data_IF_844165993772
#
_entry.id   IF_844165993772
#
_cell.length_a   1.000
_cell.length_b   1.000
_cell.length_c   1.000
_cell.angle_alpha   90.00
_cell.angle_beta   90.00
_cell.angle_gamma   90.00
#
_symmetry.space_group_name_H-M   'P 1'
#
loop_
_entity.id
_entity.type
_entity.pdbx_description
1 polymer ?
#
# COMPACT_ATOMS: atom_id res chain seq x y z
N UNK A 1 -18.70 -1.40 -13.02
CA UNK A 1 -18.01 -2.43 -12.86
C UNK A 1 -17.21 -1.80 -11.35
N UNK A 2 -17.86 -2.45 -10.36
CA UNK A 2 -17.52 -2.81 -8.97
C UNK A 2 -16.27 -3.45 -9.07
N UNK A 3 -15.09 -2.79 -8.46
CA UNK A 3 -13.61 -3.27 -8.75
C UNK A 3 -13.30 -3.90 -7.34
N UNK A 4 -14.30 -3.77 -6.26
CA UNK A 4 -14.48 -4.27 -4.88
C UNK A 4 -13.89 -3.61 -4.39
N UNK A 5 -13.05 -2.82 -4.42
CA UNK A 5 -11.75 -1.58 -3.58
C UNK A 5 -12.67 -0.51 -2.62
N UNK A 6 -12.67 -1.33 -1.53
CA UNK A 6 -12.64 0.02 0.20
C UNK A 6 -12.49 1.32 -0.48
N UNK A 7 -13.75 1.98 -0.29
CA UNK A 7 -13.84 3.31 -0.75
C UNK A 7 -12.60 3.84 0.39
N UNK A 8 -11.56 5.08 -0.44
CA UNK A 8 -11.13 5.68 0.47
C UNK A 8 -10.89 7.24 0.06
N UNK A 9 -10.63 8.39 0.94
CA UNK A 9 -10.58 9.70 0.62
C UNK A 9 -9.13 10.65 1.02
N UNK A 10 -9.19 11.56 0.10
CA UNK A 10 -8.07 11.91 0.00
C UNK A 10 -8.07 13.33 -0.28
N UNK A 11 -6.58 14.50 -0.07
CA UNK A 11 -6.82 15.47 0.19
C UNK A 11 -5.78 16.01 -1.22
N UNK A 12 -5.81 16.89 -2.12
CA UNK A 12 -5.28 17.31 -3.02
C UNK A 12 -4.54 19.01 -2.50
N UNK A 13 -3.35 19.11 -2.15
CA UNK A 13 -3.25 20.40 -1.53
C UNK A 13 -2.34 21.10 -2.42
N UNK A 14 -1.96 22.28 -2.37
CA UNK A 14 -1.30 23.16 -3.15
C UNK A 14 0.20 23.26 -2.27
N UNK A 15 0.95 23.05 -2.67
CA UNK A 15 2.57 22.98 -1.41
C UNK A 15 3.16 24.65 -1.52
N UNK A 16 2.24 25.43 -1.55
CA UNK A 16 2.76 26.77 -1.36
C UNK A 16 3.66 27.49 -0.59
N UNK A 17 4.85 27.93 -0.92
CA UNK A 17 5.47 28.58 -0.28
C UNK A 17 5.64 29.77 0.38
N UNK A 18 4.26 30.70 -0.20
CA UNK A 18 4.34 31.91 0.63
C UNK A 18 3.86 31.85 2.00
N UNK A 19 3.08 30.58 2.46
CA UNK A 19 2.76 30.39 3.79
C UNK A 19 2.90 29.07 3.87
N UNK A 20 4.50 28.69 4.12
CA UNK A 20 4.95 26.96 4.01
C UNK A 20 4.77 26.13 5.29
N UNK A 21 3.92 26.62 6.23
CA UNK A 21 3.02 25.66 7.24
C UNK A 21 1.50 25.55 6.87
N UNK A 22 1.05 26.30 5.90
CA UNK A 22 -0.16 26.19 5.28
C UNK A 22 -0.62 24.68 5.14
N UNK A 23 0.36 24.12 4.00
CA UNK A 23 -0.13 22.76 3.26
C UNK A 23 0.51 21.62 4.98
N UNK A 24 1.09 22.07 5.82
CA UNK A 24 1.99 21.05 6.37
C UNK A 24 0.41 21.06 7.79
N UNK A 25 -0.22 21.99 8.12
CA UNK A 25 -1.15 22.80 8.83
C UNK A 25 -2.59 21.71 8.12
N UNK A 26 -2.83 21.65 6.89
CA UNK A 26 -4.25 21.11 6.33
C UNK A 26 -3.86 19.70 5.70
N UNK A 27 -2.44 19.09 5.98
CA UNK A 27 -2.24 17.49 5.80
C UNK A 27 -2.59 17.05 7.59
N UNK A 28 -2.37 17.89 8.54
CA UNK A 28 -2.78 17.26 10.13
C UNK A 28 -4.04 17.60 9.82
N UNK A 29 -4.75 18.88 9.94
CA UNK A 29 -6.29 18.80 9.60
C UNK A 29 -6.85 17.79 8.69
N UNK A 30 -6.19 17.13 7.83
CA UNK A 30 -6.44 15.92 6.81
C UNK A 30 -6.47 14.58 7.67
N UNK A 31 -5.55 14.47 8.50
CA UNK A 31 -5.42 13.23 9.31
C UNK A 31 -6.49 13.40 10.51
N UNK A 32 -6.90 14.63 10.92
CA UNK A 32 -7.64 14.77 12.16
C UNK A 32 -9.28 14.35 11.39
N UNK A 33 -9.96 14.91 10.10
CA UNK A 33 -10.57 14.56 9.44
C UNK A 33 -11.12 13.11 8.92
N UNK A 34 -9.52 12.69 9.55
CA UNK A 34 -10.06 10.90 8.82
C UNK A 34 -9.97 10.76 7.85
N UNK A 35 -9.53 11.47 6.64
CA UNK A 35 -8.54 10.95 5.71
C UNK A 35 -7.67 9.96 5.26
N UNK A 36 -7.85 9.45 4.51
CA UNK A 36 -6.89 8.23 4.28
C UNK A 36 -5.46 8.56 3.66
N UNK A 37 -5.61 9.64 2.46
CA UNK A 37 -4.21 10.49 1.80
C UNK A 37 -4.32 11.38 1.82
N UNK A 38 -2.73 12.36 2.15
CA UNK A 38 -2.67 13.49 1.67
C UNK A 38 -1.39 13.12 0.44
N UNK A 39 -2.22 14.58 -0.72
CA UNK A 39 -1.27 14.14 -1.69
C UNK A 39 -1.22 16.00 -2.04
N UNK A 40 -0.01 16.23 -2.92
CA UNK A 40 0.68 17.26 -3.05
C UNK A 40 1.09 17.53 -4.40
N UNK A 41 1.07 18.41 -4.67
CA UNK A 41 1.83 18.78 -6.58
C UNK A 41 3.25 19.02 -6.62
N UNK A 42 3.77 17.61 -7.92
CA UNK A 42 5.06 18.01 -7.92
C UNK A 42 5.39 18.99 -9.51
N UNK A 43 5.36 19.98 -9.31
CA UNK A 43 6.14 21.06 -10.46
C UNK A 43 6.94 21.62 -9.85
N UNK A 44 8.07 20.80 -9.75
CA UNK A 44 9.38 21.52 -9.39
C UNK A 44 9.96 22.87 -10.20
N UNK A 45 9.29 23.03 -11.59
CA UNK A 45 9.39 24.38 -11.99
C UNK A 45 8.67 25.47 -11.78
N UNK A 46 7.98 25.53 -11.04
CA UNK A 46 6.47 26.36 -10.29
C UNK A 46 7.28 27.08 -8.96
N UNK A 47 8.20 28.48 -9.21
CA UNK A 47 8.77 28.98 -8.34
C UNK A 47 7.62 29.12 -6.86
N UNK A 48 6.58 29.05 -7.16
CA UNK A 48 5.73 29.37 -6.11
C UNK A 48 5.61 28.40 -4.77
N UNK A 49 5.81 27.06 -5.60
CA UNK A 49 5.80 25.76 -4.51
C UNK A 49 7.12 25.26 -3.62
N UNK A 50 6.62 24.89 -2.73
CA UNK A 50 7.97 24.05 -2.33
C UNK A 50 8.39 22.91 -2.98
N UNK A 51 9.63 22.11 -2.20
CA UNK A 51 9.80 21.24 -3.28
C UNK A 51 8.85 19.60 -2.61
N UNK A 52 8.44 19.26 -3.32
CA UNK A 52 7.38 18.23 -2.62
C UNK A 52 8.17 17.48 -2.03
N UNK A 53 9.08 16.55 -2.58
CA UNK A 53 9.79 15.62 -1.60
C UNK A 53 10.16 16.19 -0.41
N UNK A 54 10.84 17.01 -0.27
CA UNK A 54 10.83 17.47 1.12
C UNK A 54 9.30 18.19 1.93
N UNK A 55 8.44 18.74 1.12
CA UNK A 55 7.33 18.79 2.18
C UNK A 55 6.59 17.79 2.58
N UNK A 56 6.74 16.44 1.23
CA UNK A 56 6.46 15.32 2.17
C UNK A 56 6.84 14.42 3.24
N UNK A 57 8.29 14.49 3.55
CA UNK A 57 9.28 13.95 4.62
C UNK A 57 8.85 14.90 5.65
N UNK A 58 8.65 16.19 5.45
CA UNK A 58 8.46 16.83 6.99
C UNK A 58 6.71 16.91 7.58
N UNK A 59 5.67 16.41 6.32
CA UNK A 59 4.57 15.97 6.72
C UNK A 59 4.52 15.07 7.49
N UNK A 60 5.14 13.77 6.85
CA UNK A 60 5.63 12.42 7.73
C UNK A 60 5.97 12.83 8.83
N UNK A 61 6.89 13.59 9.03
CA UNK A 61 7.18 13.61 10.59
C UNK A 61 6.34 14.00 11.85
N UNK A 62 5.44 15.25 11.20
CA UNK A 62 4.03 15.74 11.68
C UNK A 62 2.79 15.27 12.17
N UNK A 63 2.74 13.70 11.72
CA UNK A 63 1.54 12.71 11.56
C UNK A 63 1.81 11.46 11.16
N UNK A 64 0.62 10.48 11.85
CA UNK A 64 1.28 9.46 12.37
C UNK A 64 0.35 8.64 11.78
N UNK A 65 -0.76 8.92 10.97
CA UNK A 65 -2.09 7.87 10.33
C UNK A 65 -2.25 7.61 8.76
N UNK A 66 -1.76 9.40 8.48
CA UNK A 66 -2.00 9.45 6.77
C UNK A 66 -1.51 8.97 5.36
N UNK A 67 -1.75 8.32 4.83
CA UNK A 67 -0.87 8.19 3.74
C UNK A 67 -0.12 9.54 3.18
N UNK A 68 0.95 9.56 2.32
CA UNK A 68 1.35 10.65 1.67
C UNK A 68 1.84 10.59 0.14
N UNK A 69 1.51 10.79 -0.66
CA UNK A 69 2.01 11.25 -2.31
C UNK A 69 2.07 12.01 -3.05
N UNK A 70 3.02 12.67 -3.94
CA UNK A 70 2.67 13.71 -4.91
C UNK A 70 1.81 12.89 -6.06
N UNK A 71 1.11 14.01 -6.42
CA UNK A 71 -0.03 14.06 -7.36
C UNK A 71 0.39 14.87 -8.51
N UNK A 72 0.99 14.21 -9.73
CA UNK A 72 1.96 13.08 -9.62
C UNK A 72 3.27 13.80 -9.57
N UNK A 73 4.33 12.75 -9.41
CA UNK A 73 5.54 13.09 -9.31
C UNK A 73 6.41 13.27 -11.23
N UNK A 74 6.83 13.89 -11.00
CA UNK A 74 7.75 14.62 -12.71
C UNK A 74 8.83 13.58 -12.83
N UNK A 75 8.31 12.30 -13.44
CA UNK A 75 9.69 11.89 -13.55
C UNK A 75 10.94 12.17 -14.46
N UNK A 76 10.31 13.22 -15.70
CA UNK A 76 11.80 13.93 -16.12
C UNK A 76 12.49 14.44 -15.28
N UNK A 77 11.80 14.59 -13.97
CA UNK A 77 12.72 15.89 -13.37
C UNK A 77 13.33 14.91 -11.89
N UNK A 78 12.87 13.51 -12.10
CA UNK A 78 13.06 12.77 -11.01
C UNK A 78 13.82 11.42 -11.13
N UNK A 79 15.08 11.52 -10.90
CA UNK A 79 15.87 10.39 -11.41
C UNK A 79 15.43 8.97 -10.80
N UNK A 80 14.97 7.83 -11.27
CA UNK A 80 13.82 6.74 -10.92
C UNK A 80 14.52 5.98 -10.13
N UNK A 81 16.21 5.72 -10.28
CA UNK A 81 16.87 5.30 -9.11
C UNK A 81 16.99 5.91 -8.19
N UNK A 82 17.21 7.26 -7.65
CA UNK A 82 17.15 8.40 -6.46
C UNK A 82 15.79 8.20 -5.90
N UNK A 83 14.43 8.23 -6.72
CA UNK A 83 12.97 8.21 -6.44
C UNK A 83 13.09 6.64 -5.90
N UNK A 84 13.29 5.76 -6.08
CA UNK A 84 13.13 4.70 -5.70
C UNK A 84 13.40 4.27 -4.42
N UNK A 85 14.82 4.87 -4.24
CA UNK A 85 15.66 4.63 -2.55
C UNK A 85 14.98 5.69 -1.65
N UNK A 86 14.69 6.79 -2.15
CA UNK A 86 13.48 8.04 -1.55
C UNK A 86 12.87 7.48 -0.74
N UNK A 87 11.88 7.00 -1.99
CA UNK A 87 10.27 6.35 -1.52
C UNK A 87 10.80 5.28 -0.38
N UNK A 88 11.31 4.39 -0.97
CA UNK A 88 11.16 3.42 0.02
C UNK A 88 12.18 4.04 1.85
N UNK A 89 13.17 4.75 1.62
CA UNK A 89 13.39 5.58 2.71
C UNK A 89 12.58 6.05 3.42
N UNK A 90 11.32 6.90 2.75
CA UNK A 90 10.14 7.60 3.58
C UNK A 90 9.04 6.45 3.88
N UNK A 91 9.25 5.55 3.28
CA UNK A 91 8.37 3.78 3.49
C UNK A 91 8.28 3.93 4.88
N UNK A 92 9.87 3.45 5.29
CA UNK A 92 10.55 3.18 6.25
C UNK A 92 10.53 4.13 7.66
N UNK A 93 10.37 5.21 7.41
CA UNK A 93 10.94 6.39 8.24
C UNK A 93 9.33 6.40 8.58
N UNK A 94 8.26 6.87 7.54
CA UNK A 94 6.64 6.89 8.21
C UNK A 94 6.02 5.79 8.39
N UNK A 95 7.08 5.08 8.82
CA UNK A 95 6.01 3.00 8.83
C UNK A 95 5.24 2.61 8.34
N UNK A 96 5.49 2.67 6.90
CA UNK A 96 4.52 2.21 5.75
C UNK A 96 3.31 3.09 5.32
N UNK A 97 3.83 4.90 5.38
CA UNK A 97 2.87 5.64 5.02
C UNK A 97 3.06 6.23 3.41
N UNK A 98 4.14 5.40 2.99
CA UNK A 98 4.61 6.16 1.31
C UNK A 98 3.83 5.65 0.59
N UNK A 99 3.24 6.58 -0.53
CA UNK A 99 2.96 6.27 -2.11
C UNK A 99 3.32 6.88 -2.93
N UNK A 100 3.65 6.40 -3.99
CA UNK A 100 3.78 6.86 -5.29
C UNK A 100 3.44 6.99 -6.47
N UNK A 101 2.76 8.08 -6.45
CA UNK A 101 2.09 8.92 -7.30
C UNK A 101 3.74 9.52 -8.91
N UNK A 102 3.62 8.65 -10.03
CA UNK A 102 4.52 9.24 -10.75
C UNK A 102 3.45 9.60 -12.21
N UNK A 103 3.96 10.50 -13.29
CA UNK A 103 4.12 11.22 -14.25
C UNK A 103 4.79 11.38 -15.37
N UNK A 104 4.48 11.37 -16.80
CA UNK A 104 5.26 11.34 -17.71
C UNK A 104 5.96 12.78 -18.27
N UNK A 105 5.34 13.74 -17.33
CA UNK A 105 5.90 15.12 -17.52
C UNK A 105 4.57 15.85 -18.21
N UNK A 106 4.33 17.21 -18.02
CA UNK A 106 3.12 18.16 -19.01
C UNK A 106 3.70 18.80 -20.05
N UNK A 107 4.57 19.84 -19.20
CA UNK A 107 4.87 21.25 -19.23
C UNK A 107 6.42 20.95 -19.90
N UNK A 108 6.83 20.32 -21.10
CA UNK A 108 8.29 20.41 -21.67
C UNK A 108 8.96 21.59 -21.52
N UNK A 109 8.45 22.60 -21.81
CA UNK A 109 9.26 23.89 -22.04
C UNK A 109 10.03 24.12 -20.78
N UNK A 110 9.30 24.21 -19.47
CA UNK A 110 9.67 24.47 -17.98
C UNK A 110 10.57 23.22 -17.45
N UNK A 111 9.84 21.56 -17.67
CA UNK A 111 10.95 20.83 -17.65
C UNK A 111 12.37 20.86 -18.70
N UNK A 112 12.19 21.25 -19.40
CA UNK A 112 13.62 21.42 -19.95
C UNK A 112 14.45 22.54 -19.93
N UNK A 113 14.15 23.94 -19.09
CA UNK A 113 14.34 25.18 -18.51
C UNK A 113 15.52 24.36 -16.90
N UNK A 114 14.83 23.58 -16.36
CA UNK A 114 15.23 22.61 -15.60
C UNK A 114 16.04 21.46 -15.52
N UNK A 115 16.81 21.15 -16.71
CA UNK A 115 17.62 20.43 -17.07
C UNK A 115 16.80 19.22 -17.56
N UNK A 116 15.72 18.94 -17.74
CA UNK A 116 14.78 17.49 -18.15
C UNK A 116 15.25 17.06 -19.33
N UNK A 117 15.31 15.63 -20.02
CA UNK A 117 14.94 15.82 -21.16
C UNK A 117 13.82 15.65 -22.10
N UNK A 118 13.96 17.05 -22.80
CA UNK A 118 12.44 17.22 -24.06
C UNK A 118 12.46 15.74 -24.68
N UNK A 119 11.23 14.92 -24.74
CA UNK A 119 10.89 13.33 -25.13
C UNK A 119 9.67 13.94 -26.37
N UNK A 120 9.32 13.20 -26.98
CA UNK A 120 8.01 13.16 -27.97
C UNK A 120 7.11 12.10 -26.99
N UNK A 121 6.06 12.62 -27.26
CA UNK A 121 5.01 12.02 -26.20
C UNK A 121 5.07 10.09 -26.14
N UNK A 122 5.33 9.60 -27.77
CA UNK A 122 5.59 8.16 -27.53
C UNK A 122 6.75 7.63 -26.84
N UNK A 123 7.69 8.47 -26.74
CA UNK A 123 9.11 8.38 -26.07
C UNK A 123 9.01 8.43 -24.52
N UNK A 124 8.34 9.48 -24.35
CA UNK A 124 7.84 9.73 -22.76
C UNK A 124 7.08 8.56 -22.14
N UNK A 125 5.56 8.09 -22.87
CA UNK A 125 5.54 6.75 -21.82
C UNK A 125 6.62 5.41 -22.61
N UNK A 126 7.12 5.16 -23.19
CA UNK A 126 8.70 4.54 -23.05
C UNK A 126 9.49 5.10 -21.75
N UNK A 127 9.72 5.70 -21.50
CA UNK A 127 10.66 6.34 -20.53
C UNK A 127 9.79 6.33 -19.22
N UNK A 128 8.83 6.99 -18.60
CA UNK A 128 8.17 5.85 -17.94
C UNK A 128 7.92 4.75 -17.37
N UNK A 129 7.44 3.82 -18.38
CA UNK A 129 7.60 2.36 -18.19
C UNK A 129 9.15 1.80 -18.15
N UNK A 130 10.19 2.33 -18.88
CA UNK A 130 11.20 2.04 -17.91
C UNK A 130 11.26 2.29 -16.79
N UNK A 131 11.40 3.86 -16.72
CA UNK A 131 11.71 3.96 -14.66
C UNK A 131 10.52 3.42 -13.85
N UNK A 132 9.17 2.73 -14.33
CA UNK A 132 8.46 1.59 -13.06
C UNK A 132 9.56 0.34 -13.40
N UNK A 133 10.31 0.04 -14.29
CA UNK A 133 11.29 -1.22 -14.44
C UNK A 133 12.61 -0.89 -13.09
N UNK A 134 13.05 0.54 -13.57
CA UNK A 134 14.00 0.92 -12.40
C UNK A 134 13.56 0.47 -10.90
N UNK A 135 12.80 1.34 -10.66
CA UNK A 135 12.09 1.38 -9.31
C UNK A 135 11.84 0.14 -8.93
N UNK A 136 10.88 -0.82 -9.52
CA UNK A 136 10.45 -2.06 -9.20
C UNK A 136 11.70 -3.15 -9.00
N UNK A 137 12.63 -2.88 -9.58
CA UNK A 137 13.96 -3.43 -9.57
C UNK A 137 14.88 -3.64 -8.81
N UNK A 138 14.62 -1.90 -8.07
CA UNK A 138 15.84 -1.57 -6.65
C UNK A 138 14.98 -2.11 -5.65
N UNK A 139 14.09 -2.38 -5.33
CA UNK A 139 12.91 -2.47 -4.78
C UNK A 139 13.05 -3.95 -4.00
N UNK A 140 13.29 -5.19 -5.34
CA UNK A 140 13.40 -6.60 -4.93
C UNK A 140 14.97 -6.83 -4.72
N UNK A 141 14.99 -6.87 -3.70
CA UNK A 141 16.14 -7.14 -3.04
C UNK A 141 15.86 -8.53 -2.71
N UNK A 142 15.39 -9.45 -2.50
CA UNK A 142 15.20 -10.50 -2.66
C UNK A 142 15.73 -11.51 -4.06
N UNK A 143 16.02 -11.09 -5.06
CA UNK A 143 16.99 -11.24 -6.30
C UNK A 143 18.18 -11.12 -5.62
N UNK A 144 18.99 -12.07 -6.01
CA UNK A 144 20.43 -12.53 -6.06
C UNK A 144 21.09 -11.36 -7.00
N UNK A 145 21.89 -10.83 -7.10
CA UNK A 145 23.43 -9.82 -7.83
C UNK A 145 22.49 -8.10 -7.86
N UNK A 146 23.28 -7.41 -8.93
CA UNK A 146 22.83 -5.85 -9.06
C UNK A 146 21.31 -6.25 -9.72
N UNK A 147 20.71 -5.19 -9.67
CA UNK A 147 19.56 -4.76 -10.59
C UNK A 147 20.51 -4.26 -11.89
N UNK A 148 19.52 -4.76 -12.86
CA UNK A 148 19.86 -4.21 -14.29
C UNK A 148 18.03 -4.16 -14.89
N UNK A 149 18.72 -3.12 -15.55
CA UNK A 149 17.45 -2.44 -16.77
C UNK A 149 17.92 -2.14 -17.81
N UNK A 150 17.60 -2.70 -18.85
CA UNK A 150 18.24 -1.92 -20.34
C UNK A 150 17.46 -1.19 -21.06
N UNK A 151 17.05 0.03 -20.38
CA UNK A 151 16.56 0.91 -21.03
C UNK A 151 17.26 1.83 -22.17
N UNK A 152 16.31 2.31 -22.54
CA UNK A 152 16.84 3.31 -23.83
C UNK A 152 16.87 4.70 -23.21
N UNK A 153 16.17 5.55 -21.74
CA UNK A 153 16.18 6.60 -21.20
C UNK A 153 16.44 6.08 -20.03
N UNK A 154 16.39 4.64 -19.04
CA UNK A 154 16.47 4.65 -17.70
C UNK A 154 17.52 3.33 -18.35
N UNK A 155 18.63 3.23 -17.53
CA UNK A 155 18.98 1.98 -17.61
C UNK A 155 19.95 1.72 -16.18
N UNK A 156 19.77 0.81 -15.71
CA UNK A 156 20.68 -0.07 -14.57
C UNK A 156 21.74 -1.20 -14.75
N UNK A 157 22.71 -1.06 -14.49
CA UNK A 157 24.00 -2.04 -14.74
C UNK A 157 24.48 -2.48 -13.52
N UNK A 158 24.12 -3.03 -12.87
CA UNK A 158 24.58 -4.21 -11.62
C UNK A 158 24.38 -3.22 -10.34
N UNK A 159 22.77 -2.50 -10.37
CA UNK A 159 23.13 -1.65 -8.97
C UNK A 159 22.72 -2.48 -8.09
N UNK A 160 23.57 -1.50 -6.82
CA UNK A 160 22.72 -2.54 -5.41
C UNK A 160 21.44 -2.28 -5.10
N UNK A 161 20.80 -3.30 -5.31
CA UNK A 161 19.45 -3.10 -4.49
C UNK A 161 18.74 -2.19 -3.71
N UNK A 162 17.92 -2.21 -3.18
CA UNK A 162 16.88 -1.73 -1.64
C UNK A 162 17.50 -0.02 -1.35
N UNK A 163 17.52 0.59 -0.44
CA UNK A 163 16.55 -0.64 1.07
C UNK A 163 15.39 -1.07 0.05
N UNK A 164 14.35 -1.67 1.14
CA UNK A 164 13.29 -2.56 0.76
C UNK A 164 12.61 -1.42 1.50
N UNK A 165 11.48 -1.56 0.65
CA UNK A 165 10.41 0.03 1.32
C UNK A 165 9.48 -1.42 2.24
N UNK A 166 8.98 -1.04 3.66
CA UNK A 166 8.12 -1.63 4.57
C UNK A 166 6.83 -2.30 4.05
N UNK A 167 5.99 -1.50 3.18
CA UNK A 167 5.50 -1.88 2.34
C UNK A 167 5.01 -2.31 0.81
N UNK A 168 4.17 -3.22 0.13
CA UNK A 168 4.52 -2.70 -1.53
C UNK A 168 3.75 -1.16 -1.60
N UNK A 169 4.90 -0.27 -1.91
CA UNK A 169 4.09 1.31 -2.15
C UNK A 169 3.61 0.74 -3.52
N UNK A 170 2.26 1.08 -3.72
CA UNK A 170 1.85 1.46 -5.03
C UNK A 170 2.27 2.37 -5.66
N UNK A 171 2.57 2.33 -7.35
CA UNK A 171 2.78 3.19 -8.81
C UNK A 171 1.63 3.43 -9.32
N UNK A 172 0.76 4.86 -8.65
CA UNK A 172 -0.31 5.81 -8.88
C UNK A 172 0.35 6.87 -10.16
N UNK A 173 -0.53 6.30 -11.43
CA UNK A 173 -0.38 6.99 -12.69
C UNK A 173 -1.02 8.19 -13.12
N UNK A 174 -0.94 9.16 -12.93
CA UNK A 174 -1.72 10.23 -14.03
C UNK A 174 -1.81 10.22 -15.46
N UNK A 175 -3.06 9.90 -15.90
CA UNK A 175 -3.22 9.41 -17.10
C UNK A 175 -4.65 9.75 -18.34
N UNK A 176 -4.47 10.10 -19.50
CA UNK A 176 -6.04 10.27 -19.61
C UNK A 176 -5.59 9.67 -20.93
N UNK A 177 -4.72 9.10 -22.25
CA UNK A 177 -4.34 9.07 -23.27
C UNK A 177 -4.29 7.49 -23.37
N UNK A 178 -4.65 7.12 -24.82
CA UNK A 178 -4.79 5.46 -24.59
C UNK A 178 -3.72 4.56 -24.54
N UNK A 179 -2.48 5.03 -24.80
CA UNK A 179 -1.23 4.40 -24.54
C UNK A 179 -0.62 4.25 -23.12
N UNK A 180 -0.98 6.05 -22.21
CA UNK A 180 -0.67 5.52 -21.08
C UNK A 180 -1.51 4.64 -20.37
N UNK A 181 -3.02 4.82 -20.52
CA UNK A 181 -4.33 4.07 -19.85
C UNK A 181 -3.37 2.56 -20.38
N UNK A 182 -3.14 1.69 -21.17
CA UNK A 182 -2.20 0.62 -21.64
C UNK A 182 -1.31 -0.09 -20.39
N UNK A 183 -0.07 1.15 -20.40
CA UNK A 183 0.62 1.14 -19.52
C UNK A 183 0.04 0.57 -17.68
N UNK A 184 -0.91 1.69 -17.48
CA UNK A 184 -1.51 1.19 -16.11
C UNK A 184 -1.94 -0.08 -16.22
N UNK A 185 -2.51 -0.73 -17.23
CA UNK A 185 -2.82 -2.22 -17.35
C UNK A 185 -1.70 -3.26 -16.93
N UNK A 186 -0.59 -2.88 -17.89
CA UNK A 186 0.51 -3.86 -17.93
C UNK A 186 1.69 -3.51 -16.50
N UNK A 187 1.88 -2.46 -15.73
CA UNK A 187 2.63 -1.65 -14.91
C UNK A 187 1.90 -1.14 -13.79
N UNK A 188 0.93 -0.35 -14.07
CA UNK A 188 0.74 0.19 -12.57
C UNK A 188 -0.30 0.06 -11.67
N UNK A 189 -0.27 0.21 -10.80
CA UNK A 189 -0.81 -0.01 -9.22
C UNK A 189 -1.90 0.61 -9.17
N UNK A 190 -2.31 2.07 -9.98
CA UNK A 190 -3.39 2.77 -9.80
C UNK A 190 -3.62 3.86 -10.89
N UNK A 191 -4.87 4.20 -11.41
CA UNK A 191 -5.08 4.91 -12.07
C UNK A 191 -5.72 6.50 -11.45
N UNK A 192 -5.19 7.40 -11.84
CA UNK A 192 -4.92 8.53 -11.24
C UNK A 192 -5.44 9.71 -11.91
N UNK A 193 -6.97 10.02 -12.87
CA UNK A 193 -6.93 11.47 -13.53
C UNK A 193 -7.70 12.19 -12.63
N UNK A 194 -7.91 13.36 -13.56
CA UNK A 194 -8.74 14.50 -12.84
C UNK A 194 -9.54 14.65 -13.41
N UNK A 195 -10.66 14.78 -11.95
CA UNK A 195 -12.36 14.47 -13.25
C UNK A 195 -12.81 15.76 -13.72
N UNK A 196 -11.94 17.18 -13.42
CA UNK A 196 -12.42 18.51 -14.37
C UNK A 196 -11.71 18.12 -16.17
N UNK A 197 -10.87 17.44 -16.41
CA UNK A 197 -10.26 17.08 -17.62
C UNK A 197 -10.63 15.96 -18.55
N UNK A 198 -11.85 14.99 -17.39
CA UNK A 198 -13.04 14.11 -18.63
C UNK A 198 -13.67 14.61 -18.85
N UNK A 199 -14.19 13.74 -19.90
CA UNK A 199 -15.35 14.19 -20.53
C UNK A 199 -16.69 12.97 -20.05
N UNK A 200 -17.80 12.85 -20.45
CA UNK A 200 -18.97 11.97 -19.98
C UNK A 200 -18.32 10.37 -20.35
N UNK A 201 -18.52 9.66 -19.73
CA UNK A 201 -18.02 7.99 -20.81
C UNK A 201 -16.27 8.04 -20.50
N UNK A 202 -15.59 8.99 -20.33
CA UNK A 202 -14.23 8.94 -20.42
C UNK A 202 -13.42 7.91 -19.08
N UNK A 203 -14.07 7.85 -18.26
CA UNK A 203 -14.06 6.85 -17.62
C UNK A 203 -14.43 5.52 -17.75
N UNK A 204 -15.00 5.22 -18.20
CA UNK A 204 -15.80 3.87 -18.42
C UNK A 204 -14.77 3.24 -19.57
N UNK A 205 -14.36 4.04 -20.49
CA UNK A 205 -13.45 3.83 -21.79
C UNK A 205 -12.04 3.97 -21.43
N UNK A 206 -11.44 4.45 -20.71
CA UNK A 206 -10.35 4.27 -19.84
C UNK A 206 -10.45 3.20 -19.13
N UNK A 207 -11.44 2.53 -18.31
CA UNK A 207 -11.45 1.34 -17.73
C UNK A 207 -11.39 0.04 -18.63
N UNK A 208 -11.97 0.60 -19.36
CA UNK A 208 -11.81 -0.66 -20.48
C UNK A 208 -10.56 -0.96 -20.85
N UNK A 209 -9.57 -0.33 -21.71
CA UNK A 209 -8.13 0.39 -21.65
C UNK A 209 -7.39 -0.75 -21.07
N UNK A 210 -7.46 -0.39 -19.58
CA UNK A 210 -6.95 -0.13 -18.53
C UNK A 210 -6.94 -1.79 -18.49
N UNK A 211 -8.27 -2.57 -17.94
CA UNK A 211 -8.87 -3.81 -18.22
C UNK A 211 -7.92 -5.01 -18.59
N UNK A 212 -8.58 -4.10 -20.34
CA UNK A 212 -8.06 -5.12 -21.30
C UNK A 212 -6.13 -5.40 -21.18
N UNK A 213 -5.46 -4.27 -21.16
CA UNK A 213 -4.04 -4.58 -20.91
C UNK A 213 -3.52 -5.05 -19.52
N UNK A 214 -4.23 -4.99 -18.44
CA UNK A 214 -3.95 -5.86 -17.53
C UNK A 214 -4.31 -7.28 -17.49
N UNK A 215 -5.32 -7.57 -18.22
CA UNK A 215 -5.51 -9.12 -18.39
C UNK A 215 -4.59 -9.78 -19.99
N UNK A 216 -4.35 -8.84 -20.85
CA UNK A 216 -2.93 -9.24 -21.44
C UNK A 216 -2.00 -9.24 -20.74
N UNK A 217 -1.62 -8.38 -19.85
CA UNK A 217 -0.23 -8.47 -18.99
C UNK A 217 -0.44 -9.80 -18.20
N UNK A 218 -1.54 -11.13 -18.02
CA UNK A 218 -2.08 -11.43 -16.81
C UNK A 218 -2.21 -11.03 -15.42
N UNK A 219 -2.20 -10.21 -15.76
CA UNK A 219 -3.00 -9.51 -14.17
C UNK A 219 -4.39 -9.19 -14.10
N UNK A 220 -4.83 -9.20 -12.96
CA UNK A 220 -6.29 -9.03 -12.30
C UNK A 220 -6.30 -7.66 -12.61
N UNK A 221 -7.68 -7.11 -12.98
CA UNK A 221 -7.76 -5.84 -12.98
C UNK A 221 -8.51 -4.97 -11.84
N UNK A 222 -8.66 -6.17 -11.05
CA UNK A 222 -9.33 -5.53 -9.80
C UNK A 222 -7.82 -5.35 -8.87
N UNK A 223 -6.62 -5.69 -9.19
CA UNK A 223 -5.02 -5.26 -8.31
C UNK A 223 -5.06 -3.40 -9.04
N UNK A 224 -5.45 -2.96 -10.00
CA UNK A 224 -5.16 -1.53 -10.40
C UNK A 224 -6.17 -0.85 -9.60
N UNK A 225 -5.88 0.35 -8.56
CA UNK A 225 -7.10 1.21 -7.77
C UNK A 225 -7.44 2.16 -9.00
N UNK A 226 -8.55 2.57 -8.70
CA UNK A 226 -9.46 3.66 -9.59
C UNK A 226 -9.56 4.70 -8.50
N UNK A 227 -8.32 5.74 -8.54
CA UNK A 227 -8.52 6.68 -7.94
C UNK A 227 -9.03 8.00 -8.69
N UNK A 228 -9.71 8.90 -8.27
CA UNK A 228 -9.73 10.37 -9.18
C UNK A 228 -9.74 11.80 -8.22
N UNK A 229 -9.25 12.63 -8.92
CA UNK A 229 -8.94 13.84 -8.00
C UNK A 229 -10.40 14.84 -8.89
N UNK A 230 -11.56 15.51 -7.72
CA UNK A 230 -12.37 16.10 -7.60
C UNK A 230 -12.17 17.55 -6.78
N UNK A 231 -13.15 18.48 -7.67
CA UNK A 231 -13.14 19.87 -7.37
C UNK A 231 -14.63 19.96 -7.23
N UNK A 232 -15.01 21.19 -6.37
CA UNK A 232 -16.67 21.22 -6.21
C UNK A 232 -16.73 22.37 -5.67
N UNK A 233 -17.89 22.55 -4.91
CA UNK A 233 -18.71 23.83 -3.93
C UNK A 233 -19.63 23.37 -3.47
N UNK A 234 -19.67 23.75 -2.08
CA UNK A 234 -20.87 23.45 -1.20
C UNK A 234 -21.40 24.87 -1.45
N UNK A 235 -22.99 24.35 -1.30
CA UNK A 235 -23.82 25.79 -1.50
C UNK A 235 -25.34 24.77 -0.92
N UNK A 236 -25.74 26.25 -0.24
CA UNK A 236 -27.23 25.74 0.11
C UNK A 236 -28.42 25.24 -1.04
N UNK A 237 -28.03 24.85 -2.06
CA UNK A 237 -28.83 24.52 -3.61
C UNK A 237 -28.10 23.98 -4.41
N UNK A 238 -29.00 23.15 -5.34
CA UNK A 238 -28.09 22.49 -6.26
C UNK A 238 -27.70 23.36 -7.60
N UNK A 239 -26.29 23.64 -7.87
CA UNK A 239 -26.11 24.40 -9.13
C UNK A 239 -25.51 23.64 -9.78
N UNK A 240 -25.18 22.64 -9.97
CA UNK A 240 -24.49 21.84 -10.69
C UNK A 240 -23.76 20.07 -10.60
N UNK A 241 -23.11 19.95 -11.29
CA UNK A 241 -21.90 18.18 -10.77
C UNK A 241 -21.02 19.01 -9.98
N UNK A 242 -21.36 18.14 -8.55
CA UNK A 242 -19.96 18.62 -7.44
C UNK A 242 -20.64 20.12 -6.74
N UNK A 243 -21.54 20.86 -7.18
CA UNK A 243 -22.08 22.05 -6.64
C UNK A 243 -23.40 21.78 -6.19
N UNK A 244 -23.68 22.26 -4.49
CA UNK A 244 -24.79 22.12 -3.65
C UNK A 244 -24.33 21.21 -2.77
N UNK A 245 -25.38 20.50 -1.68
CA UNK A 245 -25.45 20.33 -0.06
C UNK A 245 -24.65 18.90 -0.38
N UNK A 246 -24.03 18.58 0.99
CA UNK A 246 -23.49 17.33 0.88
C UNK A 246 -24.42 15.66 0.50
N UNK A 247 -25.41 16.18 0.63
CA UNK A 247 -26.80 15.17 -0.23
C UNK A 247 -26.28 15.16 -1.82
N UNK A 248 -26.18 16.19 -2.37
CA UNK A 248 -26.15 16.50 -3.80
C UNK A 248 -24.56 16.00 -4.25
N UNK A 249 -23.56 16.04 -3.52
CA UNK A 249 -22.11 15.45 -3.68
C UNK A 249 -22.34 13.69 -3.38
N UNK A 250 -23.19 13.33 -2.72
CA UNK A 250 -23.26 11.89 -2.20
C UNK A 250 -23.97 10.85 -3.56
N UNK A 251 -24.77 11.54 -3.97
CA UNK A 251 -25.38 11.38 -5.24
C UNK A 251 -24.97 11.81 -6.63
N UNK A 252 -23.83 12.94 -6.75
CA UNK A 252 -22.75 12.76 -7.92
C UNK A 252 -21.60 11.84 -8.03
N UNK A 253 -21.17 11.50 -6.53
CA UNK A 253 -20.35 10.59 -6.44
C UNK A 253 -20.90 9.02 -6.43
N UNK A 254 -21.87 8.68 -6.25
CA UNK A 254 -22.15 7.16 -5.91
C UNK A 254 -22.40 6.92 -7.30
N UNK A 255 -22.92 7.28 -8.59
CA UNK A 255 -22.27 7.23 -9.63
C UNK A 255 -21.25 6.38 -9.90
N UNK A 256 -20.13 6.89 -9.86
CA UNK A 256 -18.62 6.73 -10.16
C UNK A 256 -18.18 5.51 -9.48
N UNK A 257 -18.98 5.55 -7.98
CA UNK A 257 -18.20 4.13 -7.13
C UNK A 257 -19.11 3.28 -8.28
N UNK A 258 -20.24 3.19 -8.21
CA UNK A 258 -21.26 1.45 -8.80
C UNK A 258 -20.75 1.09 -9.63
N UNK A 259 -20.94 2.08 -11.00
CA UNK A 259 -20.77 1.80 -12.30
C UNK A 259 -19.28 2.39 -13.00
N UNK A 260 -18.97 3.66 -12.46
CA UNK A 260 -17.12 3.13 -12.82
C UNK A 260 -16.06 2.52 -12.29
N UNK A 261 -16.12 2.06 -11.12
CA UNK A 261 -15.78 1.64 -10.09
C UNK A 261 -14.34 2.15 -9.55
N UNK A 262 -14.53 3.72 -9.35
CA UNK A 262 -13.77 4.60 -8.48
C UNK A 262 -13.80 4.03 -6.66
N UNK A 263 -12.55 4.03 -6.59
CA UNK A 263 -11.96 3.21 -5.20
C UNK A 263 -11.88 3.99 -4.52
N UNK A 264 -11.55 5.44 -4.78
CA UNK A 264 -10.80 6.93 -4.22
C UNK A 264 -10.98 7.99 -5.12
N UNK A 265 -11.75 9.32 -3.69
CA UNK A 265 -11.90 10.32 -3.83
C UNK A 265 -10.74 11.03 -3.72
N UNK A 266 -10.25 12.11 -4.32
CA UNK A 266 -9.26 12.94 -4.07
C UNK A 266 -10.51 14.12 -3.68
N UNK A 267 -9.99 15.05 -3.03
CA UNK A 267 -10.75 16.54 -2.94
C UNK A 267 -9.09 17.79 -3.20
N UNK A 268 -9.51 18.14 -4.74
CA UNK A 268 -8.73 19.21 -4.45
C UNK A 268 -9.19 20.55 -3.62
N UNK A 269 -8.02 21.34 -3.75
CA UNK A 269 -8.33 22.65 -2.92
C UNK A 269 -7.51 23.06 -1.14
N UNK A 270 -7.39 24.27 -0.77
CA UNK A 270 -6.73 24.59 0.24
C UNK A 270 -7.85 25.17 1.64
N UNK A 271 -8.91 25.14 0.97
CA UNK A 271 -10.04 25.48 2.22
C UNK A 271 -10.45 24.26 2.96
N UNK A 272 -10.41 24.77 4.62
CA UNK A 272 -10.41 23.43 5.29
C UNK A 272 -11.87 23.31 5.62
N UNK A 273 -12.96 24.50 5.39
CA UNK A 273 -14.02 24.28 5.57
C UNK A 273 -14.52 23.39 4.36
N UNK A 274 -14.23 23.53 3.31
CA UNK A 274 -14.39 22.16 2.38
C UNK A 274 -13.85 21.06 2.82
N UNK A 275 -12.77 21.00 3.45
CA UNK A 275 -12.35 19.87 3.79
C UNK A 275 -13.21 19.18 4.77
N UNK A 276 -13.49 19.90 5.74
CA UNK A 276 -14.06 19.63 6.94
C UNK A 276 -15.57 19.02 6.64
N UNK A 277 -16.58 20.09 5.87
CA UNK A 277 -17.45 19.56 5.19
C UNK A 277 -17.72 18.68 4.47
N UNK A 278 -16.90 18.39 3.35
CA UNK A 278 -16.38 16.81 2.54
C UNK A 278 -16.49 15.93 3.88
N UNK A 279 -15.25 15.95 4.77
CA UNK A 279 -15.18 14.89 5.67
C UNK A 279 -16.18 14.16 6.48
N UNK A 280 -17.26 15.73 6.68
CA UNK A 280 -18.49 15.51 7.90
C UNK A 280 -19.70 15.09 7.36
N UNK A 281 -20.20 14.97 6.02
CA UNK A 281 -21.30 15.54 5.19
C UNK A 281 -21.34 14.20 4.26
N UNK A 282 -20.10 14.18 3.38
CA UNK A 282 -20.07 13.43 2.16
C UNK A 282 -19.20 12.22 2.71
N UNK A 283 -18.20 11.89 3.60
CA UNK A 283 -17.53 10.76 3.81
C UNK A 283 -18.61 9.58 4.08
N UNK A 284 -19.44 9.54 5.38
CA UNK A 284 -20.43 8.98 5.73
C UNK A 284 -21.78 8.96 4.34
N UNK A 285 -22.17 9.59 4.02
CA UNK A 285 -23.12 9.32 3.48
C UNK A 285 -22.74 9.15 2.32
N UNK A 286 -21.54 8.79 1.41
CA UNK A 286 -20.77 8.04 0.80
C UNK A 286 -21.07 6.40 0.89
N UNK A 287 -20.43 6.01 1.74
CA UNK A 287 -20.34 4.85 2.22
C UNK A 287 -21.58 3.98 2.82
N UNK A 288 -22.32 4.47 3.62
CA UNK A 288 -23.81 3.99 3.63
C UNK A 288 -24.56 4.25 2.20
N UNK A 289 -25.04 5.21 1.12
CA UNK A 289 -25.40 5.14 0.20
C UNK A 289 -24.55 3.69 -0.88
N UNK A 290 -23.21 3.56 -1.26
CA UNK A 290 -22.87 1.82 -1.22
C UNK A 290 -22.19 0.88 -0.75
N UNK A 291 -22.89 0.76 0.59
CA UNK A 291 -23.35 -0.18 1.34
C UNK A 291 -24.96 -0.72 1.13
N UNK A 292 -25.42 0.11 0.59
CA UNK A 292 -26.99 0.02 0.16
C UNK A 292 -26.61 -0.32 -1.12
N UNK A 293 -26.26 0.28 -2.24
CA UNK A 293 -25.87 -0.35 -3.41
C UNK A 293 -25.75 -1.47 -4.12
N UNK A 294 -24.44 -1.82 -3.00
CA UNK A 294 -23.77 -3.13 -3.64
C UNK A 294 -23.77 -4.04 -2.46
N UNK A 295 -24.91 -5.01 -2.65
CA UNK A 295 -24.94 -6.04 -1.82
C UNK A 295 -23.77 -6.95 -0.98
N UNK A 296 -23.35 -7.43 0.40
CA UNK A 296 -22.78 -7.70 1.11
C UNK A 296 -22.60 -9.36 0.51
N UNK A 297 -21.30 -9.26 -0.36
CA UNK A 297 -20.62 -10.02 -0.86
C UNK A 297 -19.53 -8.99 -2.13
N UNK A 298 -19.43 -8.77 -2.27
CA UNK A 298 -18.67 -7.83 -2.89
C UNK A 298 -17.83 -6.95 -2.69
N UNK A 299 -17.89 -6.64 -1.75
CA UNK A 299 -17.06 -5.39 -0.90
C UNK A 299 -16.17 -6.31 -0.19
N UNK A 300 -14.63 -6.31 -0.47
CA UNK A 300 -13.71 -6.33 0.78
C UNK A 300 -12.98 -7.64 1.05
N UNK A 301 -13.38 -8.75 -0.27
CA UNK A 301 -12.59 -9.76 -0.68
C UNK A 301 -11.07 -9.47 -1.57
N UNK A 302 -10.27 -9.19 -0.52
CA UNK A 302 -8.30 -8.84 -0.89
C UNK A 302 -8.33 -9.41 -2.27
N UNK A 303 -8.14 -9.03 -3.07
CA UNK A 303 -7.72 -9.70 -4.25
C UNK A 303 -6.47 -9.98 -4.29
N UNK A 304 -6.04 -11.07 -4.40
CA UNK A 304 -4.17 -11.74 -4.03
C UNK A 304 -4.27 -11.21 -5.66
N UNK A 305 -2.43 -10.62 -5.33
CA UNK A 305 -2.02 -10.33 -6.57
C UNK A 305 -1.64 -11.22 -7.33
N UNK A 306 -1.54 -11.19 -8.81
CA UNK A 306 -1.48 -12.10 -9.93
C UNK A 306 0.02 -12.48 -9.42
N UNK A 307 1.04 -11.67 -8.92
CA UNK A 307 2.51 -12.13 -8.54
C UNK A 307 2.83 -12.99 -7.46
N UNK A 308 1.46 -12.53 -6.69
CA UNK A 308 1.56 -13.99 -5.13
C UNK A 308 0.91 -14.70 -5.94
N UNK A 309 -0.51 -14.73 -6.62
CA UNK A 309 -1.07 -16.16 -7.29
C UNK A 309 -0.06 -17.38 -7.81
N UNK A 310 1.18 -16.69 -8.59
CA UNK A 310 1.82 -17.47 -9.39
C UNK A 310 2.99 -17.82 -8.85
N UNK A 311 2.80 -17.27 -7.82
CA UNK A 311 4.04 -18.09 -6.92
C UNK A 311 3.50 -18.86 -6.16
N UNK A 312 2.32 -19.79 -6.22
CA UNK A 312 2.02 -20.33 -5.63
C UNK A 312 2.36 -21.33 -5.81
N UNK A 313 2.54 -22.66 -4.54
CA UNK A 313 3.37 -23.58 -4.90
C UNK A 313 2.20 -25.20 -5.46
N UNK A 314 2.61 -25.99 -6.23
CA UNK A 314 1.75 -27.04 -6.30
C UNK A 314 1.87 -28.04 -5.22
N UNK A 315 0.59 -28.59 -5.38
CA UNK A 315 0.32 -29.25 -3.82
C UNK A 315 -0.41 -28.70 -2.50
N UNK A 316 -0.57 -27.64 -2.54
CA UNK A 316 -0.90 -26.40 -1.25
C UNK A 316 -2.36 -26.07 -1.83
N UNK A 317 -3.75 -26.40 -1.33
CA UNK A 317 -4.68 -26.10 -1.09
C UNK A 317 -5.03 -24.56 -0.71
N UNK A 318 -4.61 -23.30 -1.02
CA UNK A 318 -4.39 -22.35 -1.23
C UNK A 318 -5.88 -21.12 -0.75
N UNK A 319 -7.26 -21.99 -1.46
CA UNK A 319 -8.10 -21.62 -1.74
C UNK A 319 -9.19 -22.01 -0.66
N UNK A 320 -8.66 -23.01 0.13
CA UNK A 320 -9.21 -23.86 1.24
C UNK A 320 -8.60 -23.66 2.77
N UNK A 321 -8.34 -22.60 2.39
CA UNK A 321 -7.84 -21.94 3.89
C UNK A 321 -8.72 -21.70 4.94
N UNK A 322 -8.72 -22.03 5.88
CA UNK A 322 -9.85 -21.99 6.88
C UNK A 322 -10.39 -20.56 6.68
N UNK A 323 -11.29 -20.13 7.10
CA UNK A 323 -11.75 -18.37 6.98
C UNK A 323 -11.36 -17.86 8.38
N UNK A 324 -11.27 -18.27 9.35
CA UNK A 324 -10.21 -17.62 10.41
C UNK A 324 -8.95 -17.68 10.43
N UNK A 325 -8.48 -18.35 9.80
CA UNK A 325 -6.86 -18.27 9.47
C UNK A 325 -6.16 -17.19 8.09
N UNK A 326 -7.76 -17.12 7.09
CA UNK A 326 -7.15 -15.53 5.60
C UNK A 326 -6.05 -14.67 5.98
N UNK A 327 -6.69 -14.28 7.49
CA UNK A 327 -5.84 -13.02 8.05
C UNK A 327 -4.77 -12.89 8.07
N UNK A 328 -4.46 -14.15 8.35
CA UNK A 328 -2.96 -14.68 9.33
C UNK A 328 -2.44 -15.56 8.18
N UNK A 329 -2.66 -15.67 6.78
CA UNK A 329 -2.30 -16.70 5.81
C UNK A 329 -1.33 -15.55 5.02
N UNK A 330 0.30 -16.10 5.16
CA UNK A 330 1.42 -15.53 3.83
C UNK A 330 1.58 -16.21 3.30
N UNK A 331 1.48 -15.60 1.56
CA UNK A 331 1.46 -16.50 0.84
C UNK A 331 3.06 -16.11 0.15
N UNK A 332 3.30 -16.78 -0.53
CA UNK A 332 4.74 -16.15 -1.57
C UNK A 332 4.49 -15.09 -2.37
N UNK A 333 5.14 -13.92 -2.24
CA UNK A 333 4.63 -13.07 -2.34
C UNK A 333 4.62 -11.24 -1.95
N UNK A 334 3.63 -12.46 -1.08
CA UNK A 334 2.94 -11.52 -0.12
C UNK A 334 4.43 -10.47 0.67
N UNK A 335 3.68 -9.14 1.29
CA UNK A 335 4.97 -8.07 2.12
C UNK A 335 5.29 -8.98 2.46
N UNK A 336 4.68 -9.38 4.02
CA UNK A 336 5.42 -9.56 4.85
C UNK A 336 6.05 -11.11 5.04
N UNK A 337 5.90 -11.79 3.63
CA UNK A 337 6.23 -13.18 3.97
C UNK A 337 7.94 -13.32 3.67
N UNK A 338 9.01 -12.13 2.94
CA UNK A 338 10.71 -12.00 3.88
C UNK A 338 10.66 -12.24 4.70
N UNK A 339 9.99 -11.52 5.62
CA UNK A 339 10.40 -11.51 7.01
C UNK A 339 10.17 -12.48 8.01
N UNK A 340 8.92 -12.88 7.33
CA UNK A 340 8.13 -14.36 7.70
C UNK A 340 8.77 -15.94 7.22
N UNK A 341 9.70 -15.91 6.42
CA UNK A 341 9.60 -17.47 5.58
C UNK A 341 11.28 -17.80 5.85
N UNK A 342 12.16 -16.93 6.76
CA UNK A 342 13.46 -17.72 7.62
C UNK A 342 13.28 -17.38 9.30
N UNK A 343 14.71 -18.00 9.78
CA UNK A 343 14.85 -17.55 11.21
C UNK A 343 15.55 -16.41 11.02
N UNK A 344 16.61 -16.31 11.80
CA UNK A 344 17.45 -15.82 12.41
C UNK A 344 18.85 -16.84 11.73
N UNK A 345 19.09 -17.61 11.78
CA UNK A 345 20.27 -18.38 11.21
C UNK A 345 19.94 -19.07 9.79
N UNK A 346 19.05 -19.69 9.45
CA UNK A 346 18.81 -19.77 8.44
C UNK A 346 17.23 -19.70 7.95
N UNK A 347 17.49 -19.01 6.09
CA UNK A 347 16.04 -18.72 5.32
C UNK A 347 15.24 -20.50 5.12
N UNK A 348 14.04 -20.19 5.11
CA UNK A 348 13.26 -21.12 4.14
C UNK A 348 13.13 -20.25 2.76
N UNK A 349 11.91 -21.34 2.27
CA UNK A 349 11.07 -20.65 1.39
C UNK A 349 9.88 -21.47 1.44
N UNK A 350 8.44 -21.24 2.57
CA UNK A 350 7.63 -22.13 2.60
C UNK A 350 6.46 -21.92 1.81
N UNK A 351 5.94 -22.97 1.37
CA UNK A 351 4.86 -22.50 0.31
C UNK A 351 3.51 -22.06 0.73
N UNK A 352 3.08 -21.79 2.43
CA UNK A 352 2.55 -20.98 2.98
C UNK A 352 2.75 -20.90 4.64
N UNK A 353 2.46 -19.80 5.06
CA UNK A 353 3.05 -19.34 5.99
C UNK A 353 1.66 -19.03 7.03
N UNK A 354 1.05 -19.90 8.28
CA UNK A 354 -0.34 -19.63 8.87
C UNK A 354 -0.20 -19.29 10.05
N UNK A 355 -0.29 -17.78 10.37
CA UNK A 355 -0.15 -17.16 11.59
C UNK A 355 -1.35 -17.20 12.55
N UNK A 356 -1.82 -18.11 13.48
CA UNK A 356 -2.76 -18.18 14.36
C UNK A 356 -2.94 -17.28 15.42
N UNK A 357 -3.70 -16.87 15.45
CA UNK A 357 -3.88 -16.08 17.07
C UNK A 357 -4.73 -15.94 18.04
N UNK A 358 -4.76 -17.33 18.14
CA UNK A 358 -5.53 -18.60 19.53
C UNK A 358 -5.49 -20.10 19.05
N UNK A 359 -5.72 -20.33 20.15
CA UNK A 359 -5.85 -21.89 20.08
C UNK A 359 -6.64 -22.52 19.38
N UNK A 360 -7.78 -21.94 18.77
CA UNK A 360 -8.94 -22.47 17.79
C UNK A 360 -7.98 -22.46 16.69
N UNK A 361 -7.20 -21.20 16.28
CA UNK A 361 -6.75 -21.64 15.18
C UNK A 361 -5.31 -21.98 14.88
N UNK A 362 -4.98 -22.62 15.84
CA UNK A 362 -3.62 -23.24 16.20
C UNK A 362 -4.63 -24.98 15.44
N UNK A 363 -5.18 -24.83 16.54
CA UNK A 363 -5.84 -26.51 15.67
C UNK A 363 -6.45 -26.44 14.35
N UNK A 364 -7.09 -25.46 14.05
CA UNK A 364 -7.57 -25.58 12.42
C UNK A 364 -6.12 -25.50 11.95
N UNK A 365 -5.33 -24.50 11.76
CA UNK A 365 -4.18 -24.61 11.02
C UNK A 365 -3.59 -26.19 10.91
N UNK A 366 -3.56 -26.47 12.15
CA UNK A 366 -3.37 -28.28 12.06
C UNK A 366 -3.80 -29.33 11.31
N UNK A 367 -5.27 -29.13 11.32
CA UNK A 367 -6.38 -29.38 10.11
C UNK A 367 -5.80 -29.30 9.05
N UNK A 368 -6.01 -28.60 9.17
CA UNK A 368 -5.25 -27.58 7.04
C UNK A 368 -4.31 -28.38 6.50
N UNK A 369 -3.19 -28.14 8.02
CA UNK A 369 -1.76 -28.61 7.34
C UNK A 369 -2.33 -30.71 6.94
N UNK A 370 -3.07 -31.28 8.05
CA UNK A 370 -3.11 -32.24 7.65
C UNK A 370 -4.20 -33.47 6.67
N UNK A 371 -4.64 -32.24 6.06
CA UNK A 371 -4.91 -32.19 4.44
C UNK A 371 -4.10 -32.58 3.32
N UNK A 372 -2.94 -31.56 3.70
CA UNK A 372 -1.44 -32.02 2.60
C UNK A 372 -0.08 -32.96 3.65
N UNK A 373 -0.75 -34.11 3.68
CA UNK A 373 0.69 -35.37 3.84
C UNK A 373 1.83 -35.11 3.65
N UNK A 374 1.67 -34.89 2.33
CA UNK A 374 2.90 -34.90 1.63
C UNK A 374 3.93 -33.67 1.57
N UNK A 375 3.01 -32.67 2.20
CA UNK A 375 4.20 -31.24 2.43
C UNK A 375 4.86 -31.11 3.80
N UNK A 376 6.22 -30.92 4.16
CA UNK A 376 6.92 -30.81 5.05
C UNK A 376 5.94 -29.58 6.32
N UNK A 377 6.21 -30.07 7.51
CA UNK A 377 5.48 -29.09 8.22
C UNK A 377 6.46 -28.66 9.36
N UNK A 378 6.64 -27.28 9.34
CA UNK A 378 7.43 -26.35 10.24
C UNK A 378 6.25 -25.83 11.77
N UNK A 379 7.09 -25.98 12.72
CA UNK A 379 6.18 -25.12 13.59
C UNK A 379 7.29 -24.09 14.01
N UNK A 380 6.43 -22.81 14.43
CA UNK A 380 7.78 -21.70 14.46
C UNK A 380 7.10 -20.82 16.01
N UNK A 381 8.09 -20.73 16.60
CA UNK A 381 7.82 -19.36 18.11
C UNK A 381 8.08 -18.53 17.66
N UNK A 382 7.43 -17.51 18.59
CA UNK A 382 7.79 -15.93 18.08
C UNK A 382 9.19 -15.48 18.13
N UNK A 383 10.29 -16.49 18.54
CA UNK A 383 11.62 -15.91 18.14
C UNK A 383 12.27 -16.68 17.64
N UNK A 384 13.75 -16.51 17.84
CA UNK A 384 14.37 -17.02 16.81
C UNK A 384 15.41 -18.45 17.18
N UNK A 385 15.39 -19.83 16.61
CA UNK A 385 15.85 -21.06 17.33
C UNK A 385 16.57 -21.25 16.42
N UNK A 386 17.58 -21.54 17.10
CA UNK A 386 19.46 -22.13 16.91
C UNK A 386 18.98 -23.57 15.50
N UNK A 387 18.45 -24.55 15.63
CA UNK A 387 18.11 -25.42 14.72
C UNK A 387 17.93 -25.07 13.85
N UNK A 388 17.06 -24.02 12.76
CA UNK A 388 16.39 -23.66 11.62
C UNK A 388 15.65 -25.08 11.36
N UNK A 389 14.94 -25.33 12.03
CA UNK A 389 14.01 -26.68 11.56
C UNK A 389 12.60 -25.88 11.75
N UNK A 390 12.67 -25.24 12.49
CA UNK A 390 11.35 -24.01 12.55
C UNK A 390 10.69 -23.87 11.35
N UNK A 391 11.18 -23.72 10.03
CA UNK A 391 11.38 -23.51 8.59
C UNK A 391 10.97 -24.43 7.84
N UNK A 392 10.79 -24.13 6.37
CA UNK A 392 10.43 -25.55 5.49
C UNK A 392 10.93 -24.74 4.13
N UNK A 393 11.42 -25.85 2.92
CA UNK A 393 11.13 -24.99 1.73
C UNK A 393 10.07 -26.12 1.05
N UNK A 394 8.75 -25.07 0.73
CA UNK A 394 7.82 -25.69 -0.49
C UNK A 394 6.96 -25.90 0.74
N UNK A 395 6.78 -26.50 1.68
CA UNK A 395 5.60 -26.95 2.70
C UNK A 395 4.94 -25.95 3.71
N UNK A 396 4.27 -26.19 4.92
CA UNK A 396 3.13 -25.18 5.48
C UNK A 396 4.26 -25.17 7.00
N UNK A 397 4.20 -23.94 7.36
CA UNK A 397 4.23 -23.20 8.59
C UNK A 397 3.41 -22.67 9.28
N UNK A 398 3.09 -23.54 10.12
CA UNK A 398 2.25 -22.64 11.43
C UNK A 398 3.40 -21.92 11.99
N UNK A 399 3.14 -20.52 12.63
CA UNK A 399 3.90 -19.25 13.14
C UNK A 399 3.05 -18.65 14.28
N UNK A 400 3.28 -19.68 15.59
CA UNK A 400 2.85 -18.91 16.55
C UNK A 400 3.35 -17.01 17.21
N UNK A 401 3.82 -16.93 16.28
CA UNK A 401 4.42 -15.25 16.50
C UNK A 401 3.63 -14.56 16.90
N UNK A 402 2.05 -14.61 16.75
CA UNK A 402 0.79 -13.97 16.83
C UNK A 402 0.11 -14.07 18.43
N UNK A 403 0.28 -15.44 19.05
CA UNK A 403 0.04 -15.70 20.30
C UNK A 403 1.57 -15.27 21.64
N UNK A 404 1.60 -14.33 21.45
CA UNK A 404 3.01 -13.40 22.38
C UNK A 404 2.23 -12.53 23.71
N UNK A 405 1.19 -13.15 23.70
CA UNK A 405 0.99 -12.67 25.66
C UNK A 405 1.44 -12.92 26.74
N UNK A 406 1.59 -12.32 27.44
CA UNK A 406 2.37 -12.01 28.60
C UNK A 406 1.24 -11.89 30.24
N UNK A 407 0.75 -12.15 30.49
CA UNK A 407 -0.71 -12.34 31.77
C UNK A 407 -0.50 -13.04 33.26
N UNK A 408 -0.01 -12.18 33.74
CA UNK A 408 -0.01 -12.67 35.33
C UNK A 408 -1.48 -12.80 35.84
N UNK A 409 -1.83 -14.02 36.17
CA UNK A 409 -3.22 -14.56 36.59
C UNK A 409 -3.00 -14.46 37.72
N UNK A 410 -2.04 -14.86 38.94
CA UNK A 410 -1.87 -14.61 39.92
C UNK A 410 -0.86 -13.81 40.82
N UNK A 411 -0.90 -12.70 41.55
CA UNK A 411 0.47 -12.22 41.94
C UNK A 411 0.75 -12.62 42.97
N UNK A 412 -0.10 -13.04 43.61
CA UNK A 412 0.69 -13.70 45.36
C UNK A 412 0.86 -15.16 45.07
N UNK A 413 0.52 -15.62 44.69
CA UNK A 413 1.26 -17.12 43.92
C UNK A 413 2.18 -16.82 42.95
N UNK A 414 2.41 -15.80 41.96
CA UNK A 414 3.36 -15.22 40.80
C UNK A 414 3.23 -16.29 39.89
N UNK A 415 1.51 -16.74 39.17
CA UNK A 415 1.76 -17.20 38.41
C UNK A 415 1.51 -16.88 37.33
N UNK A 416 2.33 -16.45 36.20
CA UNK A 416 2.16 -16.04 35.30
C UNK A 416 1.97 -16.76 33.53
N UNK A 417 1.20 -17.05 32.71
CA UNK A 417 0.67 -17.56 31.44
C UNK A 417 1.63 -16.85 30.55
N UNK A 418 2.03 -17.27 29.52
CA UNK A 418 3.01 -16.56 28.52
C UNK A 418 2.56 -17.67 27.54
N UNK A 419 2.70 -17.10 26.52
CA UNK A 419 1.75 -17.13 24.94
C UNK A 419 3.19 -18.21 24.49
N UNK A 420 3.04 -19.36 23.51
CA UNK A 420 4.01 -19.83 23.10
C UNK A 420 4.79 -19.04 21.55
N UNK A 421 4.41 -17.85 21.16
CA UNK A 421 4.80 -16.57 20.68
C UNK A 421 5.70 -15.85 21.52
N UNK A 422 5.91 -15.68 22.55
CA UNK A 422 6.43 -14.84 23.17
C UNK A 422 8.34 -14.59 23.55
N UNK A 423 8.47 -13.64 23.37
CA UNK A 423 9.87 -13.47 23.41
C UNK A 423 10.02 -13.24 24.95
N UNK A 424 11.43 -13.77 25.35
CA UNK A 424 12.35 -13.75 26.48
C UNK A 424 12.20 -12.21 27.52
N UNK A 425 12.41 -11.17 25.96
CA UNK A 425 12.37 -10.03 26.44
C UNK A 425 10.94 -9.10 27.04
N UNK A 426 9.71 -9.81 26.27
CA UNK A 426 8.12 -9.18 26.55
C UNK A 426 8.11 -10.07 27.85
N UNK A 427 8.45 -11.10 27.93
CA UNK A 427 8.05 -11.46 29.70
C UNK A 427 8.81 -10.76 30.52
N UNK A 428 10.27 -10.55 30.07
CA UNK A 428 11.17 -9.47 31.13
C UNK A 428 10.08 -8.05 31.35
N UNK A 429 9.93 -7.79 30.44
CA UNK A 429 9.12 -6.80 30.23
C UNK A 429 7.78 -6.04 31.27
N UNK A 430 7.22 -7.55 31.07
CA UNK A 430 6.21 -7.76 31.85
C UNK A 430 6.48 -7.93 32.97
N UNK A 431 7.01 -9.02 33.34
CA UNK A 431 7.49 -8.98 35.04
C UNK A 431 8.50 -8.16 35.94
N UNK A 432 8.79 -7.03 35.36
CA UNK A 432 9.38 -6.09 35.60
C UNK A 432 8.41 -4.87 36.44
N UNK A 433 7.35 -4.93 35.92
CA UNK A 433 6.05 -4.32 36.36
C UNK A 433 5.63 -4.52 37.81
N UNK A 434 6.11 -5.82 37.83
CA UNK A 434 5.39 -6.39 39.44
C UNK A 434 7.24 -6.58 40.19
N UNK A 435 8.09 -6.22 39.67
CA UNK A 435 9.58 -6.42 40.26
C UNK A 435 9.83 -7.71 40.96
N UNK A 436 9.44 -8.35 39.96
CA UNK A 436 10.06 -10.08 39.23
C UNK A 436 11.15 -9.79 38.80
N UNK A 437 11.96 -10.95 38.54
CA UNK A 437 13.22 -11.32 38.09
C UNK A 437 12.62 -12.90 37.29
N UNK A 438 13.23 -13.43 35.95
CA UNK A 438 13.51 -14.50 35.90
C UNK A 438 15.02 -14.89 35.36
N UNK A 439 15.23 -15.82 35.20
CA UNK A 439 16.57 -16.52 34.66
C UNK A 439 16.62 -17.06 33.42
N UNK A 440 16.27 -16.27 32.65
CA UNK A 440 16.40 -16.53 30.85
C UNK A 440 18.41 -15.90 30.74
N UNK A 441 17.69 -16.27 29.38
CA UNK A 441 19.03 -16.02 28.86
C UNK A 441 18.96 -14.45 28.06
N UNK A 442 20.07 -13.86 27.94
CA UNK A 442 20.21 -12.30 27.98
C UNK A 442 19.65 -11.88 26.34
N UNK A 443 19.81 -12.90 26.05
CA UNK A 443 19.14 -12.19 24.24
C UNK A 443 17.60 -12.05 23.94
N UNK A 444 17.85 -11.26 23.64
CA UNK A 444 15.85 -10.92 24.33
C UNK A 444 15.29 -11.58 22.73
N UNK A 445 15.68 -11.85 21.85
CA UNK A 445 15.08 -12.03 20.55
C UNK A 445 14.48 -13.58 20.49
N UNK A 446 15.17 -14.58 21.59
CA UNK A 446 14.84 -15.75 21.57
C UNK A 446 13.21 -15.96 22.23
N UNK A 447 12.69 -16.97 21.30
CA UNK A 447 11.41 -17.25 21.77
C UNK A 447 11.44 -18.05 22.94
N UNK A 448 10.16 -18.33 23.71
CA UNK A 448 9.60 -18.65 24.79
C UNK A 448 9.31 -20.32 24.79
N UNK A 449 8.69 -20.56 23.61
CA UNK A 449 8.30 -21.51 22.67
C UNK A 449 9.42 -22.46 21.92
#
# INVERSE_FOLDING_TARGET
MNYGHRLEFGTFITPTHQSPQQPVALAQLSEQLGFDVVTFQDHPYQPAFLDTWTLLTWVAAQTSRVRLSANVHSIPLRTPAVLARAAASLDLLSDGRAELGIGAGGFWDAIEAMGGRRLTPGESVTALSEAIDVIRALWDVDTRGGARVDGRFYRLDGAKRGPAPKHPIPLWIGALKPRMLRLIGEKGDGWLPSLPYLQPGDLRRGNAIIDEAAEAAGRDPREIRRLVNISGRFAPSRGGFLQGTGQDWVDDLLPLVVEDGVGTFIVMGDDPRTLQQFAEEVIPGLRAAVDEAVPAGSAGSRVRPSVALAARRPGIDYDGVPLSLRDGAVEPGDPDYRTLRGGYLRGGSPGLILRPGSTEEVVEALEYARRHPDLPLGVRSGGHGLSGRSTNDGGLVVDLGRLDSVTVLDADARLVRVGAGARWMDVATALAAHGWALSSGDYGGVGVG
#
